data_IF_311126128079
#
_entry.id   IF_311126128079
#
_cell.length_a   1.000
_cell.length_b   1.000
_cell.length_c   1.000
_cell.angle_alpha   90.00
_cell.angle_beta   90.00
_cell.angle_gamma   90.00
#
_symmetry.space_group_name_H-M   'P 1'
#
loop_
_entity.id
_entity.type
_entity.pdbx_description
1 polymer ?
#
# COMPACT_ATOMS: atom_id res chain seq x y z
N UNK A 1 -5.21 4.10 2.13
CA UNK A 1 -4.61 3.01 1.50
C UNK A 1 -3.88 3.88 0.40
N UNK A 2 -4.33 4.71 -0.87
CA UNK A 2 -3.03 5.85 -1.58
C UNK A 2 -2.66 6.40 -1.09
N UNK A 3 -3.07 7.53 -0.03
CA UNK A 3 -2.74 8.42 0.46
C UNK A 3 -1.23 7.93 1.30
N UNK A 4 -1.40 7.29 2.28
CA UNK A 4 -0.45 6.52 3.02
C UNK A 4 0.42 5.46 1.96
N UNK A 5 0.23 5.37 0.86
CA UNK A 5 1.38 4.60 -0.30
C UNK A 5 2.06 5.68 -0.51
N UNK A 6 1.52 6.75 -0.71
CA UNK A 6 2.33 8.09 -1.68
C UNK A 6 3.53 8.77 -0.22
N UNK A 7 2.42 9.03 0.65
CA UNK A 7 3.38 9.04 1.90
C UNK A 7 4.78 8.27 2.58
N UNK A 8 4.06 7.20 2.84
CA UNK A 8 5.17 5.85 3.50
C UNK A 8 6.03 5.66 2.45
N UNK A 9 6.07 5.55 0.79
CA UNK A 9 6.89 4.82 -0.17
C UNK A 9 6.81 5.60 -1.55
N UNK A 10 6.04 7.22 -1.53
CA UNK A 10 6.28 7.74 -2.79
C UNK A 10 5.32 7.18 -4.11
N UNK A 11 4.54 6.66 -3.99
CA UNK A 11 4.31 6.00 -4.88
C UNK A 11 3.05 6.65 -5.27
N UNK A 12 3.19 7.36 -6.73
CA UNK A 12 1.83 8.41 -7.02
C UNK A 12 0.30 7.70 -7.07
N UNK A 13 -0.74 8.03 -6.58
CA UNK A 13 -2.02 8.28 -6.63
C UNK A 13 -2.32 7.75 -7.86
N UNK A 14 -1.82 8.85 -9.09
CA UNK A 14 -2.35 9.10 -10.46
C UNK A 14 -1.80 7.81 -10.77
N UNK A 15 -0.88 6.88 -10.67
CA UNK A 15 -0.02 5.85 -11.25
C UNK A 15 -0.94 4.68 -10.81
N UNK A 16 -1.79 4.66 -9.90
CA UNK A 16 -2.05 3.62 -8.92
C UNK A 16 -3.46 2.93 -9.95
N UNK A 17 -3.33 1.81 -10.68
CA UNK A 17 -5.02 1.27 -11.17
C UNK A 17 -4.95 0.36 -10.11
N UNK A 18 -6.61 1.03 -9.32
CA UNK A 18 -7.10 -0.09 -8.26
C UNK A 18 -8.19 -1.50 -8.78
N UNK A 19 -8.37 -2.37 -8.76
CA UNK A 19 -8.06 -3.24 -9.25
C UNK A 19 -9.81 -3.79 -8.17
N UNK A 20 -9.66 -3.42 -6.95
CA UNK A 20 -10.64 -3.19 -6.16
C UNK A 20 -10.44 -3.73 -4.84
N UNK A 21 -11.35 -4.29 -3.96
CA UNK A 21 -10.91 -4.15 -2.62
C UNK A 21 -11.37 -5.94 -2.29
N UNK A 22 -10.80 -6.27 -1.41
CA UNK A 22 -10.70 -7.75 -0.79
C UNK A 22 -11.84 -7.82 0.16
N UNK A 23 -11.43 -8.80 0.79
CA UNK A 23 -12.79 -9.31 1.94
C UNK A 23 -12.20 -8.21 3.24
N UNK A 24 -13.34 -7.76 4.26
CA UNK A 24 -12.53 -7.04 5.36
C UNK A 24 -11.92 -7.91 6.15
N UNK A 25 -11.09 -6.99 7.03
CA UNK A 25 -10.10 -7.90 8.38
C UNK A 25 -11.10 -7.40 9.32
N UNK A 26 -11.08 -7.94 9.98
CA UNK A 26 -11.83 -7.45 11.55
C UNK A 26 -10.28 -7.77 12.88
N UNK A 27 -10.21 -7.15 13.15
CA UNK A 27 -8.84 -6.96 14.55
C UNK A 27 -9.21 -6.34 15.99
N UNK A 28 -9.50 -8.47 16.35
CA UNK A 28 -10.36 -8.13 17.68
C UNK A 28 -9.69 -6.79 18.67
N UNK A 29 -8.23 -7.27 19.16
CA UNK A 29 -7.35 -7.07 20.09
C UNK A 29 -7.43 -5.24 19.79
N UNK A 30 -7.61 -4.76 18.78
CA UNK A 30 -7.51 -3.31 18.64
C UNK A 30 -9.34 -2.91 18.41
N UNK A 31 -10.11 -3.52 17.86
CA UNK A 31 -11.66 -3.39 17.27
C UNK A 31 -11.76 -2.34 16.18
N UNK A 32 -11.04 -3.02 15.25
CA UNK A 32 -10.51 -2.11 14.08
C UNK A 32 -11.04 -3.06 12.83
N UNK A 33 -11.61 -2.65 12.07
CA UNK A 33 -11.81 -3.19 10.56
C UNK A 33 -10.93 -2.29 9.49
N UNK A 34 -10.43 -3.71 9.05
CA UNK A 34 -9.20 -3.46 8.30
C UNK A 34 -10.13 -3.17 6.65
N UNK A 35 -9.79 -2.67 5.64
CA UNK A 35 -10.21 -2.77 4.36
C UNK A 35 -8.91 -2.65 3.74
N UNK A 36 -9.10 -3.81 2.99
CA UNK A 36 -8.10 -4.09 2.25
C UNK A 36 -8.25 -3.67 0.76
N UNK A 37 -7.37 -3.50 -0.18
CA UNK A 37 -7.32 -2.85 -1.27
C UNK A 37 -6.38 -3.07 -2.56
N UNK A 38 -6.60 -3.64 -3.34
CA UNK A 38 -5.00 -4.18 -4.54
C UNK A 38 -5.40 -3.35 -5.91
N UNK A 39 -3.96 -2.61 -6.10
CA UNK A 39 -3.60 -1.46 -7.07
C UNK A 39 -2.61 -2.47 -7.45
N UNK A 40 -2.60 -1.80 -9.38
CA UNK A 40 -1.44 -2.39 -10.07
C UNK A 40 -0.59 -1.24 -10.43
N UNK A 41 0.41 -1.04 -10.65
CA UNK A 41 1.13 0.06 -11.42
C UNK A 41 1.87 -0.94 -13.08
N UNK A 42 1.76 -0.34 -13.93
CA UNK A 42 2.27 -0.53 -14.96
C UNK A 42 3.99 -0.68 -15.36
N UNK A 43 4.49 -0.08 -14.30
CA UNK A 43 5.68 0.22 -14.10
C UNK A 43 6.18 -0.15 -12.88
N UNK A 44 7.77 0.02 -12.70
CA UNK A 44 8.27 -0.23 -11.39
C UNK A 44 8.28 1.74 -11.11
N UNK A 45 7.80 1.53 -10.08
CA UNK A 45 7.83 3.07 -9.30
C UNK A 45 8.95 3.44 -8.59
N UNK A 46 9.58 4.96 -8.63
CA UNK A 46 10.78 5.18 -8.00
C UNK A 46 10.08 5.08 -6.58
N UNK A 47 10.35 3.85 -5.96
CA UNK A 47 10.09 4.00 -4.46
C UNK A 47 11.45 4.84 -3.60
N UNK A 48 10.12 5.70 -2.57
CA UNK A 48 10.47 6.94 -1.94
C UNK A 48 10.57 6.52 -0.23
N UNK A 49 11.08 5.66 0.23
CA UNK A 49 10.53 5.28 1.66
C UNK A 49 10.80 5.98 2.71
N UNK A 50 9.55 6.81 3.61
CA UNK A 50 10.12 7.59 4.38
C UNK A 50 10.65 7.53 5.84
N UNK A 51 11.32 8.14 5.88
CA UNK A 51 12.36 7.90 7.18
C UNK A 51 11.49 8.14 8.42
N UNK A 52 12.33 7.36 9.51
CA UNK A 52 11.11 6.68 10.64
C UNK A 52 9.56 5.97 10.66
N UNK A 53 9.03 5.61 9.39
CA UNK A 53 8.51 4.98 9.11
C UNK A 53 8.34 3.60 8.33
N UNK A 54 9.53 3.84 7.48
CA UNK A 54 9.76 2.48 6.50
C UNK A 54 11.04 2.38 6.22
N UNK A 55 12.01 1.25 6.82
CA UNK A 55 12.99 0.70 7.13
C UNK A 55 13.47 -0.18 5.77
N UNK A 56 12.51 -0.75 5.10
CA UNK A 56 13.12 -1.08 3.74
C UNK A 56 11.92 -1.53 2.76
N UNK A 57 12.23 -1.72 1.74
CA UNK A 57 11.16 -2.13 0.71
C UNK A 57 11.66 -3.39 0.12
N UNK A 58 10.93 -4.49 0.00
CA UNK A 58 11.09 -5.61 -0.54
C UNK A 58 10.54 -6.08 -1.78
N UNK A 59 10.79 -6.87 -2.76
CA UNK A 59 10.20 -7.28 -4.40
C UNK A 59 10.42 -8.62 -4.26
N UNK A 60 9.44 -9.23 -3.96
CA UNK A 60 9.58 -10.93 -4.14
C UNK A 60 9.02 -11.37 -5.25
N UNK A 61 9.14 -12.79 -5.93
CA UNK A 61 9.16 -12.75 -7.38
C UNK A 61 7.41 -13.14 -7.22
N UNK A 62 6.52 -13.43 -8.03
CA UNK A 62 5.42 -13.79 -7.41
C UNK A 62 5.46 -15.01 -9.03
#
# INVERSE_FOLDING_TARGET
>A
ALREAHEEVGVSPLEVQVLGRLTELYIPVSNFVVHPFVGVLLGVPDFRPQPGEVEAILTPEL
#
